data_IF_089079194030
#
_entry.id   IF_089079194030
#
_cell.length_a   1.000
_cell.length_b   1.000
_cell.length_c   1.000
_cell.angle_alpha   90.00
_cell.angle_beta   90.00
_cell.angle_gamma   90.00
#
_symmetry.space_group_name_H-M   'P 1'
#
loop_
_entity.id
_entity.type
_entity.pdbx_description
1 polymer ?
#
# COMPACT_ATOMS: atom_id res chain seq x y z
N UNK A 1 14.33 -3.01 2.34
CA UNK A 1 14.01 -2.31 1.47
C UNK A 1 13.21 -0.81 2.51
N UNK A 2 14.28 0.36 2.08
CA UNK A 2 13.69 1.47 3.23
C UNK A 2 13.15 2.71 2.24
N UNK A 3 11.85 2.95 2.38
CA UNK A 3 11.52 4.00 2.17
C UNK A 3 10.91 5.08 3.23
N UNK A 4 11.24 6.33 2.99
CA UNK A 4 10.94 7.64 3.36
C UNK A 4 9.87 8.27 3.04
N UNK A 5 8.85 8.05 3.88
CA UNK A 5 7.62 9.18 3.69
C UNK A 5 7.31 10.31 4.05
N UNK A 6 6.74 11.36 3.80
CA UNK A 6 6.69 12.58 5.25
C UNK A 6 6.28 13.62 4.05
N UNK A 7 5.36 14.13 4.83
CA UNK A 7 4.22 15.21 4.77
C UNK A 7 4.87 16.87 4.25
N UNK A 8 4.94 17.47 3.26
CA UNK A 8 4.98 18.72 2.85
C UNK A 8 4.48 19.69 2.22
N UNK A 9 4.04 20.92 3.29
CA UNK A 9 3.56 21.77 2.69
C UNK A 9 4.06 22.45 1.39
N UNK A 10 3.55 22.63 -0.07
CA UNK A 10 4.05 23.39 -0.78
C UNK A 10 2.81 24.39 -1.06
N UNK A 11 2.99 25.47 -1.07
CA UNK A 11 1.88 26.67 -0.90
C UNK A 11 0.89 26.35 0.38
N UNK A 12 -0.18 26.69 -0.14
CA UNK A 12 -1.21 26.23 0.86
C UNK A 12 -1.90 24.68 1.30
N UNK A 13 -1.06 23.99 -0.20
CA UNK A 13 -1.21 22.50 -0.13
C UNK A 13 -0.53 21.49 0.41
N UNK A 14 -0.75 20.74 1.50
CA UNK A 14 0.12 19.44 1.88
C UNK A 14 -0.03 18.26 0.95
N UNK A 15 1.61 17.89 0.62
CA UNK A 15 1.74 17.09 -0.20
C UNK A 15 2.29 15.86 0.33
N UNK A 16 2.26 15.14 -0.05
CA UNK A 16 2.91 13.35 0.45
C UNK A 16 4.25 13.36 -0.66
N UNK A 17 5.80 13.47 0.04
CA UNK A 17 6.41 12.61 -1.08
C UNK A 17 7.23 11.77 -0.38
N UNK A 18 8.06 10.46 -1.18
CA UNK A 18 8.28 9.27 -1.12
C UNK A 18 9.72 9.35 -1.25
N UNK A 19 10.69 8.62 -0.36
CA UNK A 19 11.88 8.48 -1.07
C UNK A 19 12.80 7.22 -0.78
N UNK A 20 13.23 6.78 -1.49
CA UNK A 20 14.03 5.43 -1.50
C UNK A 20 15.46 5.45 -1.88
N UNK A 21 16.68 5.46 -1.16
CA UNK A 21 18.10 5.63 -1.18
C UNK A 21 18.36 6.82 -2.23
N UNK A 22 17.76 8.36 -1.08
CA UNK A 22 17.61 9.48 -1.21
C UNK A 22 17.15 10.32 -2.69
N UNK A 23 16.31 8.93 -3.72
CA UNK A 23 15.78 9.16 -5.31
C UNK A 23 14.34 9.31 -4.69
N UNK A 24 13.78 10.25 -5.11
CA UNK A 24 12.12 10.64 -5.39
C UNK A 24 11.36 9.64 -5.76
N UNK A 25 10.58 9.07 -5.59
CA UNK A 25 10.12 7.64 -6.03
C UNK A 25 8.10 8.37 -6.79
N UNK A 26 7.61 8.22 -7.32
CA UNK A 26 6.57 8.56 -7.75
C UNK A 26 6.33 10.02 -8.29
N UNK A 27 4.85 10.31 -7.77
CA UNK A 27 4.29 11.70 -7.84
C UNK A 27 4.30 11.84 -6.54
N UNK A 28 4.14 13.40 -6.14
CA UNK A 28 3.82 13.61 -4.81
C UNK A 28 2.07 13.52 -4.83
N UNK A 29 1.85 12.87 -3.54
CA UNK A 29 0.24 12.52 -3.33
C UNK A 29 -0.07 13.84 -2.66
N UNK A 30 -1.77 13.69 -3.18
CA UNK A 30 -3.11 14.70 -2.34
C UNK A 30 -3.75 13.83 -2.24
N UNK A 31 -4.75 14.02 -1.24
CA UNK A 31 -6.13 13.31 -0.81
C UNK A 31 -7.26 13.45 -2.33
N UNK A 32 -6.82 13.67 -3.33
CA UNK A 32 -7.63 13.57 -4.32
C UNK A 32 -9.56 13.52 -3.79
N UNK A 33 -9.95 14.38 -3.28
CA UNK A 33 -10.64 14.78 -2.21
C UNK A 33 -11.14 15.84 -1.87
N UNK A 34 -12.61 15.66 -1.69
CA UNK A 34 -13.42 17.29 -1.60
C UNK A 34 -12.59 17.90 -0.21
N UNK A 35 -13.32 16.74 0.83
CA UNK A 35 -12.71 16.74 2.30
C UNK A 35 -11.36 16.44 2.48
N UNK A 36 -10.59 16.82 2.96
CA UNK A 36 -9.20 16.38 3.77
C UNK A 36 -9.28 14.80 4.38
N UNK A 37 -9.03 13.59 3.74
CA UNK A 37 -9.24 12.54 4.48
C UNK A 37 -7.77 11.74 4.52
N UNK A 38 -6.87 12.15 4.31
CA UNK A 38 -5.50 11.51 4.67
C UNK A 38 -5.26 10.30 3.88
N UNK A 39 -6.04 10.08 2.73
CA UNK A 39 -5.89 8.94 1.25
C UNK A 39 -4.55 9.75 1.03
N UNK A 40 -3.70 10.67 1.03
CA UNK A 40 -2.60 11.02 0.74
C UNK A 40 -1.27 9.91 1.11
N UNK A 41 -1.61 9.41 2.32
CA UNK A 41 -0.44 8.24 2.59
C UNK A 41 -1.36 6.77 2.67
N UNK A 42 -1.89 6.37 0.91
CA UNK A 42 -2.60 5.33 0.34
C UNK A 42 -1.16 4.28 0.39
N UNK A 43 -0.21 4.77 -0.39
CA UNK A 43 0.74 4.27 -0.99
C UNK A 43 1.63 2.61 0.01
N UNK A 44 1.68 3.07 1.25
CA UNK A 44 1.41 2.17 2.60
C UNK A 44 0.98 0.89 2.09
N UNK A 45 -0.40 0.52 1.69
CA UNK A 45 -1.00 -0.39 1.45
C UNK A 45 -0.32 -1.18 0.38
N UNK A 46 0.39 -0.65 -0.70
CA UNK A 46 0.80 -1.12 -1.72
C UNK A 46 1.84 -1.59 -0.99
N UNK A 47 2.77 -0.84 -0.26
CA UNK A 47 4.14 -1.67 0.42
C UNK A 47 3.69 -2.68 1.11
N UNK A 48 2.87 -2.33 1.72
CA UNK A 48 2.33 -3.58 2.94
C UNK A 48 2.11 -4.99 1.69
N UNK A 49 1.57 -4.77 0.38
CA UNK A 49 1.24 -5.70 -0.57
C UNK A 49 1.95 -6.52 -0.97
N UNK A 50 3.15 -5.54 -1.32
CA UNK A 50 4.47 -6.19 -1.91
C UNK A 50 5.88 -6.91 -0.39
N UNK A 51 5.51 -6.44 0.31
CA UNK A 51 5.81 -7.07 1.89
C UNK A 51 5.10 -8.36 2.29
N UNK A 52 4.11 -8.11 1.89
CA UNK A 52 3.34 -9.33 2.74
C UNK A 52 3.42 -10.63 1.57
N UNK A 53 2.68 -10.06 0.49
CA UNK A 53 2.35 -10.92 -0.75
C UNK A 53 3.39 -11.11 -1.52
N UNK A 54 4.61 -10.39 -1.55
CA UNK A 54 5.35 -10.66 -2.96
C UNK A 54 4.76 -9.62 -4.20
N UNK A 55 3.70 -9.28 -4.28
CA UNK A 55 2.76 -8.88 -5.14
C UNK A 55 2.74 -7.76 -5.07
N UNK A 56 2.99 -6.98 -5.91
CA UNK A 56 2.36 -5.37 -5.74
C UNK A 56 2.59 -5.09 -7.37
N UNK A 57 2.29 -4.88 -8.38
CA UNK A 57 2.41 -4.00 -9.75
C UNK A 57 2.30 -2.73 -9.17
N UNK A 58 1.83 -2.16 -8.63
CA UNK A 58 2.06 -0.04 -8.08
C UNK A 58 3.83 -0.27 -7.91
N UNK A 59 3.95 -0.91 -6.87
CA UNK A 59 5.30 -0.75 -6.26
C UNK A 59 6.82 -0.93 -7.35
N UNK A 60 6.41 -2.23 -7.54
CA UNK A 60 7.00 -2.00 -8.99
C UNK A 60 7.41 -1.26 -10.53
N UNK A 61 6.01 -0.68 -10.71
CA UNK A 61 5.87 0.18 -11.30
C UNK A 61 6.64 1.44 -10.66
N UNK A 62 6.24 1.62 -9.44
CA UNK A 62 6.54 2.97 -9.03
C UNK A 62 8.20 3.22 -8.56
N UNK A 63 9.25 1.87 -8.83
CA UNK A 63 10.31 1.72 -8.37
C UNK A 63 10.97 1.36 -9.75
N UNK A 64 10.38 1.24 -11.17
CA UNK A 64 10.76 0.92 -12.26
C UNK A 64 11.39 -0.64 -12.36
N UNK A 65 10.94 -1.51 -11.59
CA UNK A 65 11.11 -2.95 -11.14
C UNK A 65 9.93 -3.86 -11.84
N UNK A 66 9.34 -2.92 -12.90
CA UNK A 66 8.74 -4.06 -13.58
C UNK A 66 9.70 -5.43 -14.25
N UNK A 67 8.64 -6.92 -14.55
CA UNK A 67 10.24 -7.66 -14.76
C UNK A 67 9.84 -8.27 -16.54
N UNK A 68 10.10 -6.90 -17.02
CA UNK A 68 10.11 -6.90 -18.63
C UNK A 68 11.00 -8.47 -19.35
N UNK A 69 11.90 -8.67 -19.00
CA UNK A 69 12.82 -9.75 -19.34
C UNK A 69 11.55 -10.80 -19.79
N UNK A 70 10.92 -11.26 -19.42
CA UNK A 70 9.37 -12.11 -19.23
C UNK A 70 8.32 -11.22 -20.04
N UNK A 71 8.25 -10.84 -21.16
CA UNK A 71 6.98 -10.32 -21.61
C UNK A 71 5.69 -10.84 -21.41
N UNK A 72 5.51 -11.95 -21.40
CA UNK A 72 4.28 -12.30 -20.58
C UNK A 72 3.81 -12.00 -19.15
N UNK A 73 5.11 -11.75 -17.87
CA UNK A 73 4.58 -11.12 -16.71
C UNK A 73 4.75 -9.82 -16.84
N UNK A 74 5.34 -9.02 -17.40
CA UNK A 74 5.50 -7.65 -17.58
C UNK A 74 4.17 -7.15 -18.68
N UNK A 75 3.42 -8.28 -19.40
CA UNK A 75 1.92 -7.76 -19.47
C UNK A 75 1.08 -8.13 -18.51
N UNK A 76 1.10 -9.35 -18.29
CA UNK A 76 0.33 -9.67 -17.12
C UNK A 76 -0.18 -9.63 -15.66
N UNK A 77 1.03 -9.42 -15.19
CA UNK A 77 1.24 -9.42 -13.81
C UNK A 77 1.82 -7.71 -13.43
N UNK A 78 2.54 -7.17 -14.75
CA UNK A 78 2.87 -6.07 -14.01
C UNK A 78 2.10 -5.27 -14.89
N UNK A 79 1.21 -5.21 -16.25
CA UNK A 79 0.43 -4.22 -16.74
C UNK A 79 -0.10 -3.30 -16.06
N UNK A 80 -1.16 -2.88 -17.04
CA UNK A 80 -1.73 -1.48 -16.90
C UNK A 80 -3.09 -2.23 -15.94
N UNK A 81 -3.64 -3.30 -16.27
CA UNK A 81 -4.86 -3.80 -15.40
C UNK A 81 -4.43 -4.17 -14.23
N UNK A 82 -3.22 -4.67 -14.18
CA UNK A 82 -2.78 -5.33 -12.36
C UNK A 82 -2.73 -4.32 -11.95
N UNK A 83 -1.96 -3.22 -12.09
CA UNK A 83 -1.78 -1.67 -11.71
C UNK A 83 -3.25 -0.87 -10.89
N UNK A 84 -4.49 -1.20 -11.93
CA UNK A 84 -5.78 -0.49 -12.02
C UNK A 84 -6.30 -1.54 -10.49
N UNK A 85 -6.11 -2.83 -10.88
CA UNK A 85 -7.13 -3.65 -9.75
C UNK A 85 -6.06 -3.91 -8.62
N UNK A 86 -4.76 -3.59 -8.02
CA UNK A 86 -3.92 -2.98 -6.97
C UNK A 86 -4.77 -1.71 -6.50
N UNK A 87 -4.43 -0.92 -7.19
CA UNK A 87 -5.33 0.89 -6.79
C UNK A 87 -6.92 0.32 -6.63
N UNK A 88 -7.51 -0.43 -7.20
CA UNK A 88 -9.45 -0.66 -6.88
C UNK A 88 -9.27 -1.00 -5.82
N UNK A 89 -8.20 -2.07 -4.82
CA UNK A 89 -8.13 -2.84 -3.88
C UNK A 89 -7.85 -2.04 -3.02
N UNK A 90 -6.73 -0.99 -3.22
CA UNK A 90 -6.41 0.32 -2.16
C UNK A 90 -7.56 0.81 -1.57
N UNK A 91 -8.10 1.54 -2.92
CA UNK A 91 -9.34 2.21 -2.52
C UNK A 91 -10.65 1.79 -1.82
N UNK A 92 -10.45 0.64 -2.42
CA UNK A 92 -12.12 0.12 -1.83
C UNK A 92 -11.95 -0.33 0.09
N UNK A 93 -10.38 -0.95 -0.04
CA UNK A 93 -9.73 -0.86 1.18
C UNK A 93 -10.09 0.48 2.32
N UNK A 94 -9.96 1.35 2.00
CA UNK A 94 -9.71 2.58 2.22
C UNK A 94 -11.01 3.22 2.71
N UNK A 95 -12.00 3.19 1.87
CA UNK A 95 -13.95 3.07 1.69
C UNK A 95 -13.73 2.55 3.42
N UNK A 96 -13.60 1.24 3.50
CA UNK A 96 -14.16 0.15 4.39
C UNK A 96 -13.23 1.06 5.80
N UNK A 97 -12.07 0.70 5.90
CA UNK A 97 -11.29 0.81 6.91
C UNK A 97 -11.74 2.89 7.82
N UNK A 98 -12.17 3.49 6.84
CA UNK A 98 -12.40 4.60 7.56
C UNK A 98 -13.79 4.41 8.08
N UNK A 99 -14.87 3.29 7.76
CA UNK A 99 -15.61 3.20 8.60
C UNK A 99 -15.23 1.93 9.80
N UNK A 100 -14.31 1.72 9.69
CA UNK A 100 -13.99 1.37 11.15
C UNK A 100 -12.77 1.49 11.81
N UNK A 101 -12.44 2.79 11.98
CA UNK A 101 -11.13 3.40 12.73
C UNK A 101 -10.12 2.97 11.90
N UNK A 102 -10.11 2.26 10.50
CA UNK A 102 -8.60 2.45 9.96
C UNK A 102 -8.18 0.62 10.55
N UNK A 103 -9.22 0.17 10.86
CA UNK A 103 -8.78 -1.16 11.85
C UNK A 103 -7.77 -1.01 13.11
N UNK A 104 -8.19 0.44 13.41
CA UNK A 104 -7.51 0.56 14.96
C UNK A 104 -8.26 -0.94 16.19
N UNK A 105 -7.06 -1.24 16.67
CA UNK A 105 -6.98 -2.75 17.85
C UNK A 105 -8.01 -4.24 16.95
N UNK A 106 -8.04 -4.13 15.90
CA UNK A 106 -8.23 -5.18 15.28
C UNK A 106 -7.23 -6.43 14.87
N UNK A 107 -7.20 -7.41 15.20
CA UNK A 107 -6.30 -8.45 14.66
C UNK A 107 -6.68 -10.09 14.12
N UNK A 108 -5.38 -10.46 13.97
CA UNK A 108 -5.94 -11.65 12.74
C UNK A 108 -7.23 -12.26 12.91
N UNK A 109 -7.70 -12.92 12.06
CA UNK A 109 -9.19 -13.15 12.23
C UNK A 109 -10.93 -11.78 12.29
N UNK A 110 -10.45 -10.62 12.46
CA UNK A 110 -11.19 -9.78 12.98
C UNK A 110 -11.53 -8.68 11.91
N UNK A 111 -11.07 -8.87 10.36
CA UNK A 111 -10.84 -7.75 9.13
C UNK A 111 -12.23 -8.88 8.70
N UNK A 112 -13.26 -8.20 8.49
CA UNK A 112 -14.94 -8.39 7.92
C UNK A 112 -14.54 -9.31 6.64
N UNK A 113 -15.22 -10.87 6.59
CA UNK A 113 -14.91 -11.76 5.68
C UNK A 113 -15.44 -11.07 4.02
N UNK A 114 -16.09 -10.12 4.24
CA UNK A 114 -16.22 -9.76 2.87
C UNK A 114 -15.82 -9.12 2.88
N UNK A 115 -15.06 -8.35 2.98
CA UNK A 115 -13.66 -7.29 2.67
C UNK A 115 -13.03 -8.31 2.25
N UNK A 116 -12.38 -9.22 2.61
CA UNK A 116 -11.73 -10.34 2.17
C UNK A 116 -11.74 -11.18 1.10
N UNK A 117 -13.14 -11.65 0.93
CA UNK A 117 -13.72 -12.32 -0.35
C UNK A 117 -13.47 -11.53 -1.74
N UNK A 118 -14.15 -10.06 -1.31
CA UNK A 118 -14.11 -9.05 -2.42
C UNK A 118 -12.49 -9.19 -2.79
N UNK A 119 -11.34 -8.65 -1.94
CA UNK A 119 -9.94 -8.47 -2.19
C UNK A 119 -10.04 -9.21 -2.87
N UNK A 120 -10.20 -11.13 -2.79
CA UNK A 120 -9.94 -12.14 -3.69
C UNK A 120 -10.51 -12.08 -4.70
N UNK A 121 -11.65 -11.41 -5.00
CA UNK A 121 -12.06 -11.71 -6.68
C UNK A 121 -11.36 -10.43 -7.44
N UNK A 122 -11.14 -9.80 -7.26
CA UNK A 122 -9.77 -8.43 -7.90
C UNK A 122 -8.63 -9.25 -8.16
N UNK A 123 -8.52 -10.03 -7.42
CA UNK A 123 -7.16 -11.09 -8.15
C UNK A 123 -7.35 -11.73 -8.68
N UNK A 124 -8.56 -12.47 -9.06
CA UNK A 124 -8.68 -13.23 -9.91
C UNK A 124 -8.04 -13.31 -11.51
N UNK A 125 -6.94 -14.60 -11.51
CA UNK A 125 -6.29 -14.56 -12.47
C UNK A 125 -4.47 -14.27 -12.42
N UNK A 126 -4.84 -13.12 -11.02
CA UNK A 126 -3.32 -12.83 -10.89
C UNK A 126 -2.36 -14.12 -10.04
N UNK A 127 -0.93 -13.83 -9.54
CA UNK A 127 -0.20 -14.38 -8.57
C UNK A 127 -0.89 -14.31 -7.48
N UNK A 128 -1.44 -13.34 -6.54
CA UNK A 128 -1.72 -13.77 -5.17
C UNK A 128 -3.60 -14.17 -5.16
N UNK A 129 -4.08 -14.69 -6.55
CA UNK A 129 -5.11 -15.32 -6.80
C UNK A 129 -4.93 -16.91 -5.21
N UNK A 130 -3.76 -17.33 -5.30
CA UNK A 130 -3.64 -18.80 -4.83
C UNK A 130 -3.24 -18.89 -3.37
N UNK A 131 -3.70 -17.36 -2.97
CA UNK A 131 -3.40 -16.92 -1.14
C UNK A 131 -4.41 -17.06 -0.24
N UNK A 132 -4.10 -17.65 0.63
CA UNK A 132 -5.07 -18.07 1.64
C UNK A 132 -5.71 -16.45 2.18
N UNK A 133 -6.92 -16.54 2.18
CA UNK A 133 -8.05 -14.80 2.70
C UNK A 133 -6.96 -14.29 4.14
N UNK A 134 -5.90 -15.32 5.01
CA UNK A 134 -5.41 -14.85 5.82
C UNK A 134 -4.27 -13.70 5.66
N UNK A 135 -3.19 -14.46 4.90
CA UNK A 135 -2.34 -13.63 4.08
C UNK A 135 -2.95 -12.64 3.70
N UNK A 136 -3.78 -12.12 3.11
CA UNK A 136 -4.19 -10.92 2.65
C UNK A 136 -5.14 -9.83 3.93
N UNK A 137 -5.54 -10.53 4.57
CA UNK A 137 -5.73 -10.15 5.94
C UNK A 137 -4.73 -9.40 7.08
N UNK A 138 -3.41 -10.18 7.02
CA UNK A 138 -2.21 -9.53 7.50
C UNK A 138 -1.79 -8.64 6.52
N UNK A 139 -1.65 -8.63 5.75
CA UNK A 139 -1.19 -7.84 4.55
C UNK A 139 -2.29 -6.35 4.51
N UNK A 140 -3.40 -6.43 4.92
CA UNK A 140 -3.68 -4.99 5.32
C UNK A 140 -3.84 -4.83 6.57
N UNK A 141 -3.57 -5.38 7.26
CA UNK A 141 -3.42 -4.68 9.00
C UNK A 141 -2.23 -4.25 8.80
N UNK A 142 -0.69 -4.74 8.13
CA UNK A 142 0.00 -4.49 8.20
C UNK A 142 0.20 -2.69 7.44
N UNK A 143 -0.78 -2.44 5.96
CA UNK A 143 -0.49 -1.23 5.39
C UNK A 143 -1.30 -0.67 6.65
N UNK A 144 -2.34 -0.90 7.16
CA UNK A 144 -3.38 0.34 8.08
C UNK A 144 -2.61 0.60 9.44
N UNK A 145 -1.64 -0.22 10.05
CA UNK A 145 -0.45 0.10 11.04
C UNK A 145 -0.01 1.07 10.66
N UNK A 146 0.54 1.04 9.50
CA UNK A 146 1.47 2.28 8.89
C UNK A 146 1.11 3.36 8.25
N UNK A 147 -0.23 3.21 8.38
CA UNK A 147 -1.43 4.24 7.41
C UNK A 147 -1.34 5.32 8.70
N UNK A 148 -1.70 4.51 9.89
CA UNK A 148 -2.33 5.30 11.07
C UNK A 148 -1.15 6.01 11.79
N UNK A 149 0.24 5.23 11.48
CA UNK A 149 1.59 5.76 12.12
C UNK A 149 1.51 7.08 11.22
N UNK A 150 1.97 7.12 9.94
CA UNK A 150 1.67 8.68 9.53
C UNK A 150 0.81 9.37 9.35
N UNK A 151 -0.38 9.14 9.32
CA UNK A 151 -1.60 9.80 9.98
C UNK A 151 -1.37 10.48 11.19
N UNK A 152 -0.60 9.59 12.18
CA UNK A 152 -0.47 10.50 13.68
C UNK A 152 1.06 11.37 13.72
N UNK A 153 1.74 10.56 13.13
CA UNK A 153 3.31 11.72 12.67
C UNK A 153 3.55 12.21 11.54
N UNK A 154 2.81 12.40 10.48
CA UNK A 154 3.16 12.85 9.14
C UNK A 154 4.27 12.75 8.41
N UNK A 155 5.01 11.77 8.64
CA UNK A 155 6.84 11.35 8.20
C UNK A 155 6.93 9.85 9.15
N UNK A 156 7.76 8.86 8.62
CA UNK A 156 7.98 8.09 8.76
C UNK A 156 8.74 7.40 7.56
N UNK A 157 9.76 6.47 8.36
CA UNK A 157 10.30 4.99 7.39
C UNK A 157 9.57 3.81 7.46
N UNK A 158 9.03 3.65 6.31
CA UNK A 158 8.67 2.36 6.03
C UNK A 158 9.70 1.15 5.86
N UNK A 159 9.81 0.41 6.74
CA UNK A 159 10.86 -1.02 5.98
C UNK A 159 10.42 -1.71 5.58
N UNK A 160 10.64 -2.19 4.88
CA UNK A 160 9.71 -3.75 4.04
C UNK A 160 10.96 -4.66 4.20
N UNK A 161 10.07 -5.77 4.98
CA UNK A 161 11.32 -6.78 4.80
C UNK A 161 10.40 -8.39 4.18
N UNK A 162 11.01 -8.69 2.96
CA UNK A 162 10.53 -9.37 2.22
C UNK A 162 11.04 -10.82 2.87
N UNK A 163 12.26 -11.27 3.53
CA UNK A 163 12.00 -12.11 4.05
C UNK A 163 11.20 -12.95 5.09
N UNK A 164 11.05 -12.38 6.05
CA UNK A 164 10.04 -12.22 7.00
C UNK A 164 8.48 -11.84 6.96
N UNK A 165 8.42 -11.25 5.34
CA UNK A 165 6.85 -10.99 4.91
C UNK A 165 6.24 -9.63 5.97
N UNK A 166 7.11 -9.17 6.43
CA UNK A 166 6.84 -7.69 7.09
C UNK A 166 6.90 -6.18 7.05
N UNK A 167 5.91 -5.32 7.13
CA UNK A 167 5.98 -3.83 6.91
C UNK A 167 5.92 -3.62 8.52
N UNK A 168 7.02 -2.61 8.44
CA UNK A 168 7.56 -2.12 9.59
C UNK A 168 7.47 -0.45 9.76
N UNK A 169 7.15 0.58 10.75
CA UNK A 169 7.70 1.89 10.80
C UNK A 169 7.89 2.44 11.76
N UNK A 170 9.93 3.18 11.09
CA UNK A 170 10.25 4.08 12.23
C UNK A 170 10.01 5.30 12.03
N UNK A 171 9.79 5.86 13.26
CA UNK A 171 10.71 7.87 13.44
C UNK A 171 11.44 7.98 12.10
N UNK A 172 11.08 8.95 11.45
CA UNK A 172 12.16 9.97 10.39
C UNK A 172 11.96 10.88 11.66
N UNK A 173 13.49 11.68 11.91
CA UNK A 173 14.04 12.64 12.14
C UNK A 173 13.48 13.53 11.39
N UNK A 174 13.27 14.82 11.93
CA UNK A 174 13.26 16.27 11.53
C UNK A 174 13.94 16.92 10.32
#
# INVERSE_FOLDING_TARGET
>A
MVIEVFEKTVGDRPFVFQRCNDLFIGDRLTDNAHEPDDYRFHDVSHYAFVAVLGWSPVVRSLLRLKRKSDAKLDETEDGARAILIEEGISTWVFGMARSLDYFRDMGTGELPLDLLKQDHQFVQGYEPQGYPLWVWEEAILQGYAAFRFLQEHRRGRVIIDFGNRLLRMEPLAP
#
